data_IF_562862804422
#
_entry.id   IF_562862804422
#
_cell.length_a   1.000
_cell.length_b   1.000
_cell.length_c   1.000
_cell.angle_alpha   90.00
_cell.angle_beta   90.00
_cell.angle_gamma   90.00
#
_symmetry.space_group_name_H-M   'P 1'
#
loop_
_entity.id
_entity.type
_entity.pdbx_description
1 polymer ?
#
# COMPACT_ATOMS: atom_id res chain seq x y z
N UNK A 1 16.05 -21.04 7.04
CA UNK A 1 15.29 -20.78 8.09
C UNK A 1 14.81 -19.80 8.03
N UNK A 2 13.71 -18.90 7.37
CA UNK A 2 13.55 -17.77 6.92
C UNK A 2 13.01 -16.41 8.16
N UNK A 3 13.35 -15.57 8.09
CA UNK A 3 13.82 -14.54 9.03
C UNK A 3 12.55 -14.11 9.12
N UNK A 4 12.22 -14.10 10.74
CA UNK A 4 10.75 -13.78 10.69
C UNK A 4 10.81 -12.19 10.98
N UNK A 5 9.67 -11.69 10.11
CA UNK A 5 9.42 -10.26 10.45
C UNK A 5 8.41 -10.39 11.18
N UNK A 6 8.63 -9.57 12.79
CA UNK A 6 8.02 -9.88 14.09
C UNK A 6 6.80 -8.74 13.92
N UNK A 7 5.79 -9.26 14.24
CA UNK A 7 4.57 -8.69 14.80
C UNK A 7 4.30 -8.82 16.40
N UNK A 8 5.10 -8.77 16.90
CA UNK A 8 5.10 -8.88 18.42
C UNK A 8 4.87 -7.86 19.26
N UNK A 9 3.39 -7.46 19.70
CA UNK A 9 3.55 -6.02 20.62
C UNK A 9 3.49 -5.89 21.98
N UNK A 10 4.51 -6.78 22.62
CA UNK A 10 4.52 -6.84 24.18
C UNK A 10 5.69 -6.80 24.86
N UNK A 11 7.00 -7.11 24.29
CA UNK A 11 8.59 -7.67 24.90
C UNK A 11 9.86 -7.61 23.62
N UNK A 12 9.80 -6.20 23.45
CA UNK A 12 10.82 -6.10 23.01
C UNK A 12 11.93 -4.89 23.21
N UNK A 13 13.09 -4.99 23.23
CA UNK A 13 14.06 -4.32 23.77
C UNK A 13 14.64 -3.08 23.14
N UNK A 14 13.93 -2.68 22.15
CA UNK A 14 14.41 -1.43 20.75
C UNK A 14 13.33 -0.82 20.39
N UNK A 15 12.97 0.40 21.31
CA UNK A 15 11.99 1.31 21.28
C UNK A 15 12.24 1.58 19.85
N UNK A 16 11.28 0.88 19.20
CA UNK A 16 11.32 1.92 17.38
C UNK A 16 9.90 2.72 18.08
N UNK A 17 9.81 3.75 18.58
CA UNK A 17 8.47 4.56 18.55
C UNK A 17 7.83 4.90 17.17
N UNK A 18 6.87 3.76 16.91
CA UNK A 18 5.66 4.43 15.84
C UNK A 18 4.99 5.60 16.13
N UNK A 19 5.64 6.61 16.45
CA UNK A 19 4.50 8.29 16.55
C UNK A 19 3.66 8.17 15.42
N UNK A 20 2.39 7.35 16.12
CA UNK A 20 1.14 7.47 14.96
C UNK A 20 1.45 9.05 15.03
N UNK A 21 0.81 9.60 13.71
CA UNK A 21 0.51 11.02 13.66
C UNK A 21 -1.24 10.97 13.82
N UNK A 22 -1.55 11.55 14.89
CA UNK A 22 -3.00 11.67 14.83
C UNK A 22 -3.58 12.16 13.61
N UNK A 23 -3.23 12.70 12.56
CA UNK A 23 -4.10 13.43 10.87
C UNK A 23 -4.26 11.41 10.44
N UNK A 24 -3.64 10.99 10.57
CA UNK A 24 -3.36 9.56 9.80
C UNK A 24 -4.56 8.55 10.18
N UNK A 25 -5.57 8.51 9.20
CA UNK A 25 -6.38 7.54 9.88
C UNK A 25 -5.94 5.97 9.18
N UNK A 26 -5.40 4.92 10.03
CA UNK A 26 -4.99 3.85 9.73
C UNK A 26 -6.87 3.49 8.64
N UNK A 27 -6.77 3.45 7.31
CA UNK A 27 -7.81 2.07 6.91
C UNK A 27 -7.84 0.76 7.60
N UNK A 28 -9.04 0.13 7.79
CA UNK A 28 -8.94 -1.00 8.64
C UNK A 28 -7.85 -1.86 7.62
N UNK A 29 -7.43 -2.95 8.47
CA UNK A 29 -6.31 -3.93 8.27
C UNK A 29 -7.37 -4.77 7.57
N UNK A 30 -7.35 -5.59 6.35
CA UNK A 30 -8.26 -5.63 5.82
C UNK A 30 -8.74 -7.28 5.41
N UNK A 31 -7.60 -7.99 6.55
CA UNK A 31 -8.01 -9.41 7.17
C UNK A 31 -9.12 -9.14 8.13
N UNK A 32 -9.93 -10.80 7.73
CA UNK A 32 -10.64 -11.27 8.74
C UNK A 32 -10.29 -10.94 9.75
N UNK A 33 -11.38 -10.25 10.98
CA UNK A 33 -11.17 -10.38 12.33
C UNK A 33 -10.31 -11.66 13.29
N UNK A 34 -10.93 -12.60 12.75
CA UNK A 34 -10.67 -13.38 13.81
C UNK A 34 -8.85 -14.13 13.28
N UNK A 35 -8.11 -13.77 12.44
CA UNK A 35 -7.34 -14.02 12.29
C UNK A 35 -5.92 -12.78 12.74
N UNK A 36 -6.55 -11.81 12.69
CA UNK A 36 -5.82 -10.58 13.49
C UNK A 36 -6.03 -10.61 15.64
N UNK A 37 -7.33 -11.54 15.80
CA UNK A 37 -7.42 -11.75 16.89
C UNK A 37 -6.84 -12.73 17.87
N UNK A 38 -6.60 -13.74 16.83
CA UNK A 38 -5.81 -14.86 17.58
C UNK A 38 -4.76 -14.73 18.37
N UNK A 39 -3.38 -14.58 17.23
CA UNK A 39 -2.66 -13.60 17.55
C UNK A 39 -2.39 -12.43 18.83
N UNK A 40 -3.20 -11.65 18.66
CA UNK A 40 -3.49 -10.66 20.13
C UNK A 40 -4.13 -10.77 21.09
N UNK A 41 -4.41 -12.13 21.16
CA UNK A 41 -5.17 -12.74 22.38
C UNK A 41 -4.35 -13.71 22.94
N UNK A 42 -3.82 -14.17 22.33
CA UNK A 42 -2.74 -16.06 22.91
C UNK A 42 -1.21 -14.87 22.85
N UNK A 43 -1.20 -14.00 22.44
CA UNK A 43 0.39 -13.32 22.13
C UNK A 43 1.62 -14.41 21.29
N UNK A 44 0.94 -15.20 20.32
CA UNK A 44 1.34 -16.05 19.18
C UNK A 44 2.11 -15.42 18.35
N UNK A 45 3.02 -15.70 17.76
CA UNK A 45 3.51 -15.15 16.24
C UNK A 45 2.70 -16.15 14.94
N UNK A 46 2.31 -14.72 14.17
CA UNK A 46 2.37 -15.38 13.05
C UNK A 46 3.18 -15.07 11.77
N UNK A 47 3.35 -16.50 11.09
CA UNK A 47 4.01 -17.39 10.45
C UNK A 47 4.07 -16.30 8.97
N UNK A 48 4.91 -15.95 7.91
CA UNK A 48 5.16 -14.89 6.98
C UNK A 48 4.05 -15.51 6.06
N UNK A 49 3.93 -17.24 5.53
CA UNK A 49 3.65 -17.53 4.67
C UNK A 49 1.97 -17.61 5.48
N UNK A 50 1.51 -17.86 6.42
CA UNK A 50 -0.02 -17.44 6.94
C UNK A 50 0.08 -15.97 6.90
N UNK A 51 0.37 -15.07 6.95
CA UNK A 51 0.22 -13.84 6.85
C UNK A 51 0.63 -13.09 5.22
N UNK A 52 0.62 -14.39 4.37
CA UNK A 52 0.61 -14.14 3.14
C UNK A 52 -0.80 -14.44 2.42
N UNK A 53 -0.83 -15.68 2.97
CA UNK A 53 -2.09 -16.54 2.49
C UNK A 53 -3.39 -15.70 2.95
N UNK A 54 -3.49 -14.98 4.09
CA UNK A 54 -4.46 -14.13 4.68
C UNK A 54 -4.17 -12.75 3.93
N UNK A 55 -3.75 -12.02 3.36
CA UNK A 55 -4.05 -10.90 2.64
C UNK A 55 -2.54 -9.82 3.25
N UNK A 56 -2.60 -10.86 4.47
CA UNK A 56 -1.80 -9.36 5.85
C UNK A 56 -0.23 -9.06 4.94
N UNK A 57 0.14 -10.05 3.58
CA UNK A 57 1.63 -9.47 3.44
C UNK A 57 1.66 -9.62 1.71
N UNK A 58 1.74 -9.08 1.14
CA UNK A 58 1.81 -8.93 -0.44
C UNK A 58 3.24 -10.10 -1.25
N UNK A 59 3.58 -10.62 -0.48
CA UNK A 59 4.79 -11.26 -1.28
C UNK A 59 5.59 -12.15 -0.08
N UNK A 60 5.84 -13.48 -0.16
CA UNK A 60 7.24 -13.89 0.73
C UNK A 60 8.06 -14.16 -0.22
N UNK A 61 9.40 -14.27 0.25
CA UNK A 61 10.72 -14.30 -0.60
C UNK A 61 11.24 -14.93 0.36
N UNK A 62 12.83 -15.47 -0.19
CA UNK A 62 13.67 -16.16 0.81
C UNK A 62 14.56 -15.45 1.37
N UNK A 63 14.96 -15.92 2.52
CA UNK A 63 16.21 -14.97 3.33
C UNK A 63 16.89 -14.31 3.79
N UNK A 64 16.99 -13.24 3.69
CA UNK A 64 17.82 -11.93 3.23
C UNK A 64 17.13 -11.56 1.72
N UNK A 65 16.26 -11.99 1.38
CA UNK A 65 16.12 -11.37 -0.13
C UNK A 65 14.56 -10.14 -0.14
N UNK A 66 14.08 -10.22 1.64
CA UNK A 66 13.13 -8.61 1.70
C UNK A 66 13.15 -7.76 1.37
N UNK A 67 14.60 -6.84 1.27
CA UNK A 67 14.48 -5.69 0.79
C UNK A 67 15.21 -5.18 -0.44
N UNK A 68 15.58 -6.47 -1.21
CA UNK A 68 16.07 -6.40 -2.90
C UNK A 68 14.41 -6.37 -3.28
N UNK A 69 13.73 -7.41 -3.06
CA UNK A 69 12.28 -7.25 -3.41
C UNK A 69 11.44 -6.03 -3.43
N UNK A 70 11.64 -5.83 -1.94
CA UNK A 70 10.80 -4.73 -1.75
C UNK A 70 11.22 -3.30 -2.47
N UNK A 71 12.35 -3.68 -2.74
CA UNK A 71 12.93 -1.80 -3.72
C UNK A 71 13.26 -2.12 -4.87
N UNK A 72 12.80 -3.52 -5.50
CA UNK A 72 12.06 -3.85 -6.78
C UNK A 72 10.76 -3.89 -6.92
N UNK A 73 9.54 -4.25 -6.45
CA UNK A 73 8.51 -3.37 -6.01
C UNK A 73 8.25 -2.07 -6.06
N UNK A 74 9.28 -1.23 -4.91
CA UNK A 74 9.22 0.07 -5.21
C UNK A 74 9.73 0.88 -6.10
N UNK A 75 10.49 0.16 -7.17
CA UNK A 75 10.99 0.72 -8.31
C UNK A 75 9.91 0.69 -9.16
N UNK A 76 9.04 -0.66 -9.43
CA UNK A 76 7.82 -0.54 -10.24
C UNK A 76 6.83 0.38 -9.89
N UNK A 77 6.54 0.57 -8.92
CA UNK A 77 5.30 1.69 -8.37
C UNK A 77 5.83 3.44 -8.81
N UNK A 78 7.43 3.40 -8.96
CA UNK A 78 7.73 4.59 -8.91
C UNK A 78 7.87 5.02 -10.41
N UNK A 79 7.91 3.62 -11.23
CA UNK A 79 7.94 4.00 -12.39
C UNK A 79 6.48 4.70 -13.39
N UNK A 80 5.71 4.33 -12.57
CA UNK A 80 4.23 5.06 -12.68
C UNK A 80 3.56 6.38 -12.99
N UNK A 81 2.76 7.02 -13.62
CA UNK A 81 2.58 8.43 -13.08
C UNK A 81 2.40 8.77 -11.59
N UNK A 82 2.96 9.64 -10.94
CA UNK A 82 3.20 10.02 -9.67
C UNK A 82 2.00 10.59 -9.05
N UNK A 83 0.92 11.71 -9.86
CA UNK A 83 -0.15 12.10 -9.44
C UNK A 83 -0.88 11.11 -9.46
N UNK A 84 -1.47 9.92 -10.72
CA UNK A 84 -2.10 8.81 -10.66
C UNK A 84 -1.87 7.83 -9.18
N UNK A 85 -0.81 7.65 -9.12
CA UNK A 85 -0.46 6.68 -8.18
C UNK A 85 -0.52 7.01 -7.20
N UNK A 86 -0.43 8.43 -6.17
CA UNK A 86 -1.73 8.97 -5.30
C UNK A 86 -2.77 9.24 -5.02
N UNK A 87 -3.18 9.43 -6.00
CA UNK A 87 -4.83 9.32 -6.49
C UNK A 87 -5.38 8.52 -6.22
N UNK A 88 -4.82 6.86 -6.66
CA UNK A 88 -5.28 5.51 -6.44
C UNK A 88 -5.65 5.30 -5.12
N UNK A 89 -3.65 5.38 -4.68
CA UNK A 89 -3.34 5.10 -3.21
C UNK A 89 -4.91 5.32 -1.75
N UNK A 90 -4.86 6.94 -2.58
CA UNK A 90 -5.96 7.89 -1.95
C UNK A 90 -7.56 7.05 -1.84
N UNK A 91 -8.33 7.19 -2.69
CA UNK A 91 -9.16 6.17 -2.90
C UNK A 91 -9.24 5.37 -2.65
N UNK A 92 -8.34 4.14 -2.60
CA UNK A 92 -8.25 2.91 -1.93
C UNK A 92 -8.49 3.25 0.02
N UNK A 93 -8.17 3.99 -0.11
CA UNK A 93 -7.79 4.01 1.56
C UNK A 93 -9.13 5.14 2.18
N UNK A 94 -9.64 6.03 1.18
CA UNK A 94 -10.08 6.49 1.59
C UNK A 94 -12.42 5.95 1.20
N UNK A 95 -12.29 5.30 0.37
CA UNK A 95 -13.36 4.44 -0.24
C UNK A 95 -14.58 3.87 0.69
N UNK A 96 -13.66 3.01 1.44
CA UNK A 96 -14.42 2.69 2.23
C UNK A 96 -15.56 3.49 3.42
N UNK A 97 -15.34 4.65 3.83
CA UNK A 97 -15.74 5.53 4.42
C UNK A 97 -16.53 6.59 3.97
N UNK A 98 -16.90 6.72 2.58
CA UNK A 98 -17.63 7.30 1.61
C UNK A 98 -18.93 6.41 1.58
N UNK A 99 -20.28 7.20 2.09
CA UNK A 99 -21.47 6.92 1.54
C UNK A 99 -21.61 6.27 -0.04
N UNK A 100 -22.04 5.28 0.07
CA UNK A 100 -22.40 4.10 -1.53
C UNK A 100 -22.76 5.45 -2.58
N UNK A 101 -23.80 6.29 -2.09
CA UNK A 101 -24.09 7.34 -3.25
C UNK A 101 -23.22 8.18 -3.36
N UNK A 102 -22.24 8.52 -2.40
CA UNK A 102 -21.48 9.70 -3.12
C UNK A 102 -19.80 8.92 -3.62
N UNK A 103 -19.58 7.90 -3.65
CA UNK A 103 -18.17 6.87 -3.74
C UNK A 103 -17.86 7.81 -5.37
N UNK A 104 -18.73 7.19 -5.79
CA UNK A 104 -17.90 8.11 -8.00
C UNK A 104 -17.99 9.30 -7.85
N UNK A 105 -18.59 10.57 -6.68
CA UNK A 105 -18.85 12.10 -7.11
C UNK A 105 -17.20 12.40 -6.27
N UNK A 106 -16.81 11.88 -5.17
CA UNK A 106 -15.87 11.96 -4.61
C UNK A 106 -14.79 11.43 -4.88
N UNK A 107 -14.51 9.98 -5.52
CA UNK A 107 -13.75 9.55 -6.72
C UNK A 107 -13.34 10.41 -7.82
N UNK A 108 -14.13 11.16 -8.78
CA UNK A 108 -14.26 12.19 -9.49
C UNK A 108 -13.51 13.20 -9.27
N UNK A 109 -14.06 13.59 -8.01
CA UNK A 109 -13.22 15.38 -7.57
C UNK A 109 -11.45 14.69 -7.16
N UNK A 110 -10.82 13.55 -7.12
CA UNK A 110 -9.69 13.19 -6.99
C UNK A 110 -8.97 12.65 -8.30
N UNK A 111 -9.74 12.04 -9.30
CA UNK A 111 -9.50 11.62 -10.77
C UNK A 111 -9.49 12.68 -11.66
N UNK A 112 -10.09 13.72 -11.85
CA UNK A 112 -10.79 14.26 -12.68
C UNK A 112 -9.35 15.77 -13.08
N UNK A 113 -8.52 16.00 -12.21
CA UNK A 113 -7.10 16.88 -12.07
C UNK A 113 -6.33 16.11 -12.79
N UNK A 114 -6.10 14.43 -12.41
CA UNK A 114 -5.20 13.59 -12.57
C UNK A 114 -5.17 13.48 -14.18
N UNK A 115 -6.89 13.44 -14.89
CA UNK A 115 -6.72 12.78 -16.14
C UNK A 115 -6.37 14.50 -17.04
N UNK A 116 -6.74 15.94 -16.39
CA UNK A 116 -6.15 17.15 -16.78
C UNK A 116 -4.89 17.51 -17.20
N UNK A 117 -3.86 16.38 -16.21
CA UNK A 117 -2.50 16.69 -15.95
C UNK A 117 -1.76 16.58 -16.98
N UNK A 118 -0.68 17.10 -17.23
CA UNK A 118 0.56 16.80 -18.19
C UNK A 118 1.28 15.26 -17.92
N UNK A 119 1.29 15.01 -17.01
CA UNK A 119 1.65 13.39 -16.64
C UNK A 119 0.24 12.46 -17.82
N UNK A 120 -0.94 12.91 -17.62
CA UNK A 120 -1.83 12.00 -17.95
C UNK A 120 -1.61 11.81 -19.59
N UNK A 121 -1.26 12.90 -20.19
CA UNK A 121 -0.59 13.38 -21.64
C UNK A 121 0.12 12.53 -22.24
N UNK A 122 1.27 12.71 -20.95
CA UNK A 122 2.48 12.17 -21.49
C UNK A 122 2.60 10.72 -21.45
N UNK A 123 1.96 10.02 -20.52
CA UNK A 123 1.19 8.74 -20.28
C UNK A 123 0.73 8.21 -21.60
N UNK A 124 -0.08 8.48 -22.31
CA UNK A 124 -0.91 8.44 -23.32
C UNK A 124 -0.02 8.38 -24.93
N UNK A 125 1.05 9.16 -24.71
CA UNK A 125 1.56 9.75 -25.73
C UNK A 125 2.47 8.28 -25.43
N UNK A 126 3.93 8.33 -24.49
CA UNK A 126 4.40 7.36 -24.38
C UNK A 126 4.22 5.86 -24.58
N UNK A 127 2.79 5.55 -23.99
CA UNK A 127 2.35 4.36 -24.72
C UNK A 127 1.98 3.82 -26.22
N UNK A 128 1.78 5.05 -27.10
CA UNK A 128 1.42 5.14 -28.70
C UNK A 128 2.58 4.70 -29.11
N UNK A 129 3.59 5.65 -28.57
CA UNK A 129 5.66 5.63 -29.13
C UNK A 129 5.97 4.61 -28.50
N UNK A 130 5.35 3.93 -27.60
CA UNK A 130 6.15 2.19 -26.78
C UNK A 130 7.46 2.72 -26.30
N UNK A 131 7.47 3.84 -25.48
CA UNK A 131 8.78 4.35 -24.83
C UNK A 131 8.08 4.96 -23.38
N UNK A 132 9.38 4.90 -22.85
CA UNK A 132 9.35 4.93 -21.26
C UNK A 132 8.64 6.56 -21.33
N UNK A 133 7.70 6.70 -19.93
CA UNK A 133 7.18 7.86 -19.94
C UNK A 133 8.04 9.04 -19.22
N UNK A 134 7.89 10.25 -19.65
CA UNK A 134 9.15 11.39 -18.71
C UNK A 134 8.07 11.98 -17.66
N UNK A 135 7.50 11.67 -16.56
CA UNK A 135 6.79 12.35 -15.46
C UNK A 135 7.24 13.53 -15.14
N UNK A 136 6.54 14.81 -14.85
CA UNK A 136 6.56 15.80 -14.59
C UNK A 136 5.93 16.41 -13.42
N UNK A 137 5.37 15.32 -12.79
CA UNK A 137 3.95 15.61 -11.43
C UNK A 137 3.51 16.69 -11.45
N UNK A 138 2.81 17.03 -12.74
CA UNK A 138 1.89 18.29 -12.63
C UNK A 138 0.91 17.83 -14.21
#
# INVERSE_FOLDING_TARGET
MSAVAMVGWSRLPWRVTVRRRPDRRAGPVSGAPQVAMEPALTGDMLAAQRAHEVGLVNKTTEDGCALTEALALAGRIAANGPLATVASKRIVLDHEQWPKEERFSRQRAITDPVFASEDAREGIRAFAEKRRPHWQSR
#
